data_IF_667458218388
#
_entry.id   IF_667458218388
#
_cell.length_a   1.000
_cell.length_b   1.000
_cell.length_c   1.000
_cell.angle_alpha   90.00
_cell.angle_beta   90.00
_cell.angle_gamma   90.00
#
_symmetry.space_group_name_H-M   'P 1'
#
loop_
_entity.id
_entity.type
_entity.pdbx_description
1 polymer ?
#
# COMPACT_ATOMS: atom_id res chain seq x y z
N UNK A 1 18.15 -26.84 18.10
CA UNK A 1 17.96 -26.43 19.46
C UNK A 1 16.29 -25.69 19.18
N UNK A 2 15.43 -26.53 20.06
CA UNK A 2 13.80 -25.70 19.55
C UNK A 2 14.05 -24.01 19.78
N UNK A 3 13.28 -23.36 18.86
CA UNK A 3 13.75 -22.17 19.61
C UNK A 3 12.77 -21.38 20.58
N UNK A 4 11.36 -22.54 21.49
CA UNK A 4 11.46 -22.07 22.32
C UNK A 4 11.53 -21.98 23.58
N UNK A 5 12.63 -23.19 23.16
CA UNK A 5 13.56 -23.51 24.33
C UNK A 5 14.92 -22.64 24.20
N UNK A 6 15.15 -21.98 23.32
CA UNK A 6 16.41 -20.97 22.87
C UNK A 6 16.03 -19.60 23.96
N UNK A 7 14.55 -19.36 23.48
CA UNK A 7 14.00 -17.46 23.76
C UNK A 7 14.12 -17.71 25.61
N UNK A 8 13.80 -19.18 26.32
CA UNK A 8 13.99 -19.40 27.54
C UNK A 8 14.90 -19.36 28.17
N UNK A 9 16.08 -20.04 27.41
CA UNK A 9 17.61 -19.68 27.92
C UNK A 9 18.33 -18.35 27.65
N UNK A 10 17.61 -17.93 26.96
CA UNK A 10 18.25 -16.70 26.39
C UNK A 10 17.63 -15.15 27.79
N UNK A 11 16.11 -15.91 28.33
CA UNK A 11 15.79 -15.15 29.48
C UNK A 11 16.52 -15.45 30.78
N UNK A 12 16.87 -16.49 30.72
CA UNK A 12 17.28 -17.25 31.85
C UNK A 12 19.04 -16.80 32.22
N UNK A 13 19.35 -16.55 30.86
CA UNK A 13 21.04 -15.82 31.19
C UNK A 13 21.04 -14.33 31.22
N UNK A 14 19.81 -13.34 30.48
CA UNK A 14 19.79 -12.10 30.47
C UNK A 14 19.78 -11.99 32.52
N UNK A 15 18.49 -12.80 33.03
CA UNK A 15 18.30 -12.65 34.42
C UNK A 15 19.31 -12.93 35.38
N UNK A 16 19.93 -14.04 35.15
CA UNK A 16 21.43 -14.57 35.33
C UNK A 16 22.65 -13.11 35.60
N UNK A 17 22.05 -12.85 34.41
CA UNK A 17 23.63 -11.58 33.87
C UNK A 17 23.35 -10.33 35.08
N UNK A 18 21.70 -10.49 34.83
CA UNK A 18 21.22 -8.78 36.00
C UNK A 18 21.67 -9.24 37.43
N UNK A 19 21.18 -10.53 38.24
CA UNK A 19 21.89 -10.70 39.46
C UNK A 19 23.17 -11.38 40.12
N UNK A 20 24.07 -11.44 39.08
CA UNK A 20 25.25 -11.29 39.16
C UNK A 20 26.03 -10.00 39.06
N UNK A 21 25.15 -8.69 37.93
CA UNK A 21 25.86 -7.59 38.00
C UNK A 21 25.10 -6.79 39.30
N UNK A 22 24.49 -7.38 40.37
CA UNK A 22 23.57 -6.81 41.49
C UNK A 22 24.50 -7.03 42.19
N UNK A 23 25.18 -8.58 42.30
CA UNK A 23 25.69 -9.17 43.41
C UNK A 23 27.36 -8.10 43.71
N UNK A 24 28.39 -8.17 41.50
CA UNK A 24 29.08 -7.45 41.78
C UNK A 24 28.99 -6.01 42.48
N UNK A 25 28.06 -5.06 42.30
CA UNK A 25 27.66 -3.84 42.48
C UNK A 25 27.46 -3.76 44.07
N UNK A 26 26.80 -4.50 44.33
CA UNK A 26 26.99 -4.71 46.41
C UNK A 26 28.32 -5.22 46.98
N UNK A 27 29.21 -6.13 46.34
CA UNK A 27 30.22 -6.46 46.74
C UNK A 27 31.10 -5.45 46.89
N UNK A 28 31.59 -4.58 45.85
CA UNK A 28 31.93 -3.33 45.49
C UNK A 28 31.74 -2.23 46.24
N UNK A 29 30.36 -2.01 46.32
CA UNK A 29 29.71 -0.88 47.54
C UNK A 29 30.73 -1.52 48.87
N UNK A 30 30.08 -2.71 49.35
CA UNK A 30 30.84 -2.94 50.95
C UNK A 30 31.99 -2.56 50.78
N UNK A 31 33.19 -3.06 50.01
CA UNK A 31 34.49 -2.31 49.57
C UNK A 31 34.79 -0.92 50.29
N UNK A 32 34.03 -0.33 49.08
CA UNK A 32 34.05 1.08 49.15
C UNK A 32 33.71 1.86 50.42
N UNK A 33 33.07 1.22 50.77
CA UNK A 33 32.22 1.95 52.34
C UNK A 33 33.44 1.60 53.44
N UNK A 34 34.49 0.16 53.31
CA UNK A 34 35.32 -0.10 54.31
C UNK A 34 36.30 0.84 54.44
N UNK A 35 37.08 1.08 52.66
CA UNK A 35 37.87 2.10 52.82
C UNK A 35 37.81 3.52 52.78
N UNK A 36 36.21 4.44 52.68
CA UNK A 36 35.62 5.60 52.99
C UNK A 36 35.83 5.28 55.02
N UNK A 37 35.24 4.62 55.61
CA UNK A 37 35.72 4.41 57.12
C UNK A 37 37.19 4.39 57.31
N UNK A 38 37.83 4.02 56.72
CA UNK A 38 39.46 4.16 57.22
C UNK A 38 39.79 5.34 56.69
N UNK A 39 39.75 5.99 55.18
CA UNK A 39 40.10 7.35 55.07
C UNK A 39 39.29 8.34 55.81
N UNK A 40 38.29 8.14 55.96
CA UNK A 40 37.50 9.12 57.58
C UNK A 40 38.21 8.89 58.86
N UNK A 41 38.51 7.56 59.17
CA UNK A 41 39.65 8.06 60.50
C UNK A 41 41.01 8.28 60.21
N UNK A 42 41.21 8.18 58.81
CA UNK A 42 43.06 9.12 59.03
C UNK A 42 42.89 10.59 59.37
N UNK A 43 41.75 10.67 58.46
CA UNK A 43 41.34 12.43 57.88
C UNK A 43 41.21 13.40 59.76
N UNK A 44 40.27 12.21 60.50
CA UNK A 44 40.29 12.65 61.94
C UNK A 44 41.62 12.84 62.53
N UNK A 45 42.08 11.72 62.02
CA UNK A 45 43.56 11.87 63.22
C UNK A 45 44.55 12.79 62.56
N UNK A 46 44.62 13.19 61.13
CA UNK A 46 45.41 14.33 60.66
C UNK A 46 44.76 15.95 61.23
N UNK A 47 43.75 16.10 61.33
CA UNK A 47 42.92 17.42 62.31
C UNK A 47 43.38 17.36 63.70
N UNK A 48 43.44 16.17 64.68
CA UNK A 48 43.71 16.27 66.04
C UNK A 48 45.36 16.31 66.14
N UNK A 49 46.45 15.98 64.98
CA UNK A 49 47.61 15.92 65.23
C UNK A 49 48.71 16.91 65.55
N UNK A 50 49.50 17.22 66.49
CA UNK A 50 50.24 18.10 66.92
C UNK A 50 51.04 18.87 66.08
N UNK A 51 50.93 20.20 65.35
CA UNK A 51 51.65 20.57 64.69
C UNK A 51 53.51 20.80 65.35
N UNK A 52 54.75 20.09 65.04
CA UNK A 52 55.50 20.30 65.52
C UNK A 52 56.32 21.85 66.33
N UNK A 53 56.80 21.76 67.46
CA UNK A 53 57.47 22.98 68.35
C UNK A 53 58.67 23.90 67.53
N UNK A 54 58.81 22.92 66.20
CA UNK A 54 59.89 23.60 66.09
C UNK A 54 59.61 24.24 64.74
N UNK A 55 58.33 24.79 64.74
CA UNK A 55 58.03 25.66 63.29
C UNK A 55 57.66 27.14 63.46
N UNK A 56 57.67 27.74 63.23
CA UNK A 56 58.09 29.52 63.19
C UNK A 56 56.41 29.62 63.28
N UNK A 57 55.98 30.36 64.44
CA UNK A 57 54.57 30.83 64.85
C UNK A 57 54.03 31.64 63.98
N UNK A 58 54.31 32.01 62.68
CA UNK A 58 53.66 32.61 61.45
C UNK A 58 53.15 31.21 60.19
N UNK A 59 54.71 30.18 60.01
CA UNK A 59 54.55 28.87 59.52
C UNK A 59 53.65 28.25 60.03
N UNK A 60 52.75 28.24 61.40
CA UNK A 60 51.96 27.02 62.35
C UNK A 60 51.06 27.43 61.96
N UNK A 61 50.67 28.88 61.91
CA UNK A 61 48.92 29.66 62.06
C UNK A 61 48.73 29.11 60.30
N UNK A 62 50.03 29.24 59.23
CA UNK A 62 49.09 28.60 57.80
C UNK A 62 49.21 27.78 57.75
N UNK A 63 49.83 26.83 57.82
CA UNK A 63 49.60 24.96 58.18
C UNK A 63 48.21 24.85 58.78
N UNK A 64 47.85 25.22 60.52
CA UNK A 64 46.69 25.34 60.79
C UNK A 64 45.53 25.69 60.05
N UNK A 65 45.54 26.29 59.07
CA UNK A 65 44.11 26.95 58.14
C UNK A 65 44.28 26.11 57.07
N UNK A 66 45.37 25.70 56.34
CA UNK A 66 45.15 24.88 55.33
C UNK A 66 44.92 23.70 55.82
N UNK A 67 45.01 22.63 56.87
CA UNK A 67 44.95 21.85 57.72
C UNK A 67 43.37 22.01 57.56
N UNK A 68 43.00 22.82 58.46
CA UNK A 68 41.26 23.18 58.60
C UNK A 68 40.79 22.59 57.11
N UNK A 69 41.12 23.62 56.21
CA UNK A 69 40.55 23.80 54.31
C UNK A 69 40.70 22.05 54.00
N UNK A 70 42.28 21.56 54.56
CA UNK A 70 41.84 19.94 53.75
C UNK A 70 41.47 18.83 54.61
N UNK A 71 40.84 19.24 55.69
CA UNK A 71 40.19 17.88 56.41
C UNK A 71 38.96 18.47 55.85
N UNK A 72 38.13 19.80 56.11
CA UNK A 72 36.49 20.20 55.52
C UNK A 72 36.46 19.92 54.43
N UNK A 73 37.25 19.81 53.46
CA UNK A 73 36.72 19.73 51.83
C UNK A 73 36.98 18.13 51.36
N UNK A 74 38.20 17.48 52.17
CA UNK A 74 37.61 16.11 52.09
C UNK A 74 36.89 15.56 52.95
N UNK A 75 36.65 16.12 53.82
CA UNK A 75 35.25 15.04 54.47
C UNK A 75 34.29 15.23 53.93
N UNK A 76 33.80 16.79 53.36
CA UNK A 76 32.75 17.06 52.68
C UNK A 76 32.57 15.53 51.31
N UNK A 77 33.55 15.70 50.66
CA UNK A 77 33.97 15.28 49.80
C UNK A 77 33.42 13.69 50.02
N UNK A 78 34.16 13.08 51.07
CA UNK A 78 34.03 11.38 51.40
C UNK A 78 32.46 11.45 51.80
N UNK A 79 31.70 12.29 52.25
CA UNK A 79 30.35 12.00 52.61
C UNK A 79 29.71 11.94 51.42
N UNK A 80 29.49 12.58 50.25
CA UNK A 80 28.90 12.50 49.00
C UNK A 80 28.72 11.10 48.31
N UNK A 81 30.19 10.14 48.87
CA UNK A 81 30.26 8.94 48.46
C UNK A 81 29.55 7.98 49.24
N UNK A 82 28.08 7.42 48.90
CA UNK A 82 27.40 6.13 49.34
C UNK A 82 27.85 5.17 49.10
N UNK A 83 28.32 4.49 47.72
CA UNK A 83 28.33 3.58 46.81
C UNK A 83 29.43 3.72 45.83
N UNK A 84 29.46 2.30 44.75
CA UNK A 84 30.51 2.40 43.85
C UNK A 84 29.81 3.17 43.11
N UNK A 85 28.69 3.38 42.51
CA UNK A 85 28.63 4.15 41.48
C UNK A 85 28.44 5.38 41.69
N UNK A 86 28.35 6.32 42.70
CA UNK A 86 28.81 7.70 43.70
C UNK A 86 30.31 7.95 43.67
N UNK A 87 30.86 6.68 43.54
CA UNK A 87 32.49 7.13 43.83
C UNK A 87 32.50 7.23 42.17
N UNK A 88 32.05 6.82 41.04
CA UNK A 88 32.57 7.01 39.82
C UNK A 88 32.42 9.09 39.15
N UNK A 89 31.32 9.24 39.88
CA UNK A 89 30.90 10.50 39.64
C UNK A 89 32.23 11.64 40.39
N UNK A 90 32.44 11.04 41.45
CA UNK A 90 33.44 11.51 42.07
C UNK A 90 34.93 11.21 42.01
N UNK A 91 35.59 10.44 41.40
CA UNK A 91 36.79 10.47 40.74
C UNK A 91 37.26 11.12 40.22
N UNK A 92 36.87 11.92 39.56
CA UNK A 92 37.70 13.24 38.85
C UNK A 92 37.95 14.33 39.91
N UNK A 93 37.31 14.50 41.17
CA UNK A 93 37.25 15.75 41.77
C UNK A 93 38.40 14.61 42.99
N UNK A 94 38.78 13.94 43.48
CA UNK A 94 39.49 12.82 43.93
C UNK A 94 40.87 13.51 43.54
N UNK A 95 40.89 13.18 42.17
CA UNK A 95 42.29 12.91 41.37
C UNK A 95 43.36 14.61 41.51
N UNK A 96 42.27 15.91 41.55
CA UNK A 96 42.57 16.99 41.55
C UNK A 96 42.89 17.63 43.00
N UNK A 97 42.26 17.01 43.91
CA UNK A 97 42.35 17.32 45.38
C UNK A 97 43.87 17.50 45.99
N UNK A 98 44.41 16.67 45.99
CA UNK A 98 46.14 17.37 46.34
C UNK A 98 46.54 18.45 45.73
N UNK A 99 46.50 18.41 44.62
CA UNK A 99 47.19 19.75 43.79
C UNK A 99 46.96 20.98 43.75
N UNK A 100 45.27 20.93 44.66
CA UNK A 100 44.83 22.03 45.03
C UNK A 100 44.49 22.97 46.79
N UNK A 101 45.46 21.33 47.43
CA UNK A 101 45.33 21.90 48.58
C UNK A 101 46.74 21.19 49.89
N UNK A 102 47.23 22.37 50.68
CA UNK A 102 48.03 21.25 51.47
C UNK A 102 49.38 21.56 51.20
N UNK A 103 50.12 22.88 50.55
CA UNK A 103 51.12 21.77 50.24
C UNK A 103 52.12 22.51 51.85
N UNK A 104 51.93 23.14 52.63
CA UNK A 104 52.44 23.27 54.16
C UNK A 104 51.96 21.92 55.19
N UNK A 105 50.49 21.52 55.06
CA UNK A 105 50.23 20.43 55.19
C UNK A 105 50.71 19.13 54.88
N UNK A 106 51.18 18.98 53.83
CA UNK A 106 52.27 17.90 53.30
C UNK A 106 53.48 17.73 53.72
N UNK A 107 54.00 18.77 53.39
CA UNK A 107 55.83 18.91 54.01
C UNK A 107 55.52 19.11 55.84
N UNK A 108 54.33 19.21 56.87
CA UNK A 108 54.56 19.06 58.06
C UNK A 108 53.53 17.45 58.63
N UNK A 109 52.72 17.09 57.62
CA UNK A 109 51.86 15.89 58.19
C UNK A 109 52.12 14.59 57.40
N UNK A 110 53.68 14.73 56.47
CA UNK A 110 54.03 13.83 55.40
C UNK A 110 53.21 12.49 55.56
N UNK A 111 53.63 12.13 56.45
CA UNK A 111 53.34 10.74 57.24
C UNK A 111 52.30 10.25 56.48
N UNK A 112 50.91 11.33 56.86
CA UNK A 112 49.55 11.06 57.05
C UNK A 112 48.95 11.02 55.84
N UNK A 113 49.28 12.00 55.11
CA UNK A 113 48.51 12.83 54.06
C UNK A 113 49.12 11.61 52.90
N UNK A 114 50.59 10.85 52.50
CA UNK A 114 51.24 9.83 52.21
C UNK A 114 49.66 7.97 52.74
N UNK A 115 49.48 8.28 53.80
CA UNK A 115 48.92 7.01 54.38
C UNK A 115 47.22 7.68 53.45
N UNK A 116 46.57 8.69 53.71
CA UNK A 116 45.27 9.73 52.96
C UNK A 116 45.64 9.35 51.30
N UNK A 117 46.97 9.03 50.78
CA UNK A 117 46.83 9.13 49.25
C UNK A 117 47.20 7.60 48.98
N UNK A 118 47.65 6.61 49.62
CA UNK A 118 47.87 5.51 49.54
C UNK A 118 46.13 4.86 49.43
N UNK A 119 45.26 5.25 50.56
CA UNK A 119 43.80 4.75 50.80
C UNK A 119 42.96 5.19 49.88
N UNK A 120 43.18 6.38 49.18
CA UNK A 120 42.50 7.68 47.63
C UNK A 120 43.00 6.43 46.64
N UNK A 121 44.23 6.09 46.53
CA UNK A 121 44.72 5.68 45.47
C UNK A 121 43.92 4.41 45.17
N UNK A 122 44.34 3.08 46.61
CA UNK A 122 42.96 2.21 46.65
C UNK A 122 42.01 1.82 46.12
N UNK A 123 41.19 3.35 46.56
CA UNK A 123 39.72 3.81 46.10
C UNK A 123 39.70 3.48 45.10
N UNK A 124 40.62 4.17 44.59
CA UNK A 124 40.33 4.13 42.67
C UNK A 124 40.51 3.33 41.95
N UNK A 125 41.55 2.05 42.11
CA UNK A 125 41.90 0.56 41.90
C UNK A 125 40.45 -0.16 41.88
N UNK A 126 39.96 -0.11 42.87
CA UNK A 126 38.66 -0.84 43.34
C UNK A 126 37.33 -0.34 42.38
N UNK A 127 37.50 1.13 42.05
CA UNK A 127 36.61 1.19 41.00
C UNK A 127 36.54 1.09 39.60
N UNK A 128 38.44 0.99 39.34
CA UNK A 128 39.27 0.55 38.06
C UNK A 128 38.90 -1.61 37.94
N UNK A 129 39.13 -1.99 38.71
CA UNK A 129 38.31 -3.25 38.94
C UNK A 129 37.23 -3.55 39.00
N UNK A 130 36.14 -3.31 39.29
CA UNK A 130 34.74 -2.66 39.20
C UNK A 130 34.15 -2.99 37.71
N UNK A 131 34.74 -2.39 36.75
CA UNK A 131 34.62 -1.46 35.98
C UNK A 131 35.25 -2.59 34.97
N UNK A 132 36.36 -3.10 34.94
CA UNK A 132 36.59 -4.52 34.50
C UNK A 132 36.05 -5.55 34.52
N UNK A 133 35.74 -6.14 35.61
CA UNK A 133 34.35 -6.88 35.81
C UNK A 133 33.50 -6.69 35.01
N UNK A 134 32.78 -5.56 35.00
CA UNK A 134 31.15 -4.69 34.75
C UNK A 134 31.42 -5.13 32.93
N UNK A 135 32.20 -4.69 32.50
CA UNK A 135 32.52 -5.33 31.01
C UNK A 135 32.46 -6.87 30.62
N UNK A 136 32.92 -7.46 31.57
CA UNK A 136 32.71 -8.99 31.62
C UNK A 136 31.65 -9.70 31.49
N UNK A 137 30.40 -8.95 31.55
CA UNK A 137 29.12 -9.48 31.58
C UNK A 137 28.48 -9.06 30.28
N UNK A 138 27.80 -10.11 29.30
CA UNK A 138 27.36 -9.74 27.88
C UNK A 138 25.90 -9.23 28.34
N UNK A 139 25.87 -8.13 27.23
CA UNK A 139 24.38 -7.21 27.14
C UNK A 139 24.09 -7.88 25.89
N UNK A 140 23.00 -8.86 26.00
CA UNK A 140 21.72 -8.67 24.66
C UNK A 140 20.80 -8.77 24.98
N UNK A 141 19.67 -8.11 24.01
CA UNK A 141 18.27 -7.93 24.37
C UNK A 141 17.58 -9.54 23.58
N UNK A 142 16.70 -10.00 24.39
CA UNK A 142 15.94 -10.97 23.91
C UNK A 142 15.28 -10.76 22.05
N UNK A 143 15.21 -11.04 21.13
CA UNK A 143 14.87 -10.75 19.89
C UNK A 143 13.40 -11.31 20.52
N UNK A 144 12.08 -10.39 19.89
CA UNK A 144 10.76 -10.80 19.77
C UNK A 144 10.55 -11.47 18.53
N UNK A 145 10.63 -12.66 18.39
CA UNK A 145 10.69 -13.58 16.94
C UNK A 145 9.20 -13.90 17.09
N UNK A 146 8.36 -14.15 18.43
CA UNK A 146 6.84 -14.30 18.28
C UNK A 146 6.15 -13.55 17.61
N UNK A 147 6.64 -12.30 17.43
CA UNK A 147 5.57 -11.18 16.60
C UNK A 147 5.78 -11.27 15.17
N UNK A 148 7.03 -11.70 14.83
CA UNK A 148 7.71 -11.51 13.85
C UNK A 148 6.94 -12.94 12.72
N UNK A 149 6.85 -14.19 13.61
CA UNK A 149 5.97 -15.34 13.12
C UNK A 149 4.45 -15.27 12.96
N UNK A 150 3.81 -14.96 14.02
CA UNK A 150 2.48 -14.10 14.17
C UNK A 150 2.68 -13.26 12.71
N UNK A 151 3.16 -12.47 12.45
CA UNK A 151 2.98 -11.21 11.27
C UNK A 151 3.26 -12.23 10.17
N UNK A 152 4.01 -12.98 9.51
CA UNK A 152 4.52 -14.14 8.87
C UNK A 152 3.36 -15.17 8.52
N UNK A 153 2.66 -15.63 9.63
CA UNK A 153 1.48 -16.11 9.15
C UNK A 153 0.36 -15.60 8.91
N UNK A 154 0.21 -14.23 9.46
CA UNK A 154 -1.17 -13.47 8.98
C UNK A 154 -0.57 -12.86 7.53
N UNK A 155 0.68 -12.56 7.28
CA UNK A 155 1.29 -12.49 5.58
C UNK A 155 0.94 -13.70 4.94
N UNK A 156 1.05 -14.63 5.25
CA UNK A 156 0.27 -15.82 4.15
C UNK A 156 -0.78 -16.48 4.37
N UNK A 157 -1.74 -15.95 5.51
CA UNK A 157 -2.97 -16.00 5.15
C UNK A 157 -4.06 -14.97 4.62
N UNK A 158 -3.03 -14.33 4.47
CA UNK A 158 -3.62 -12.97 3.49
C UNK A 158 -3.37 -12.94 1.95
N UNK A 159 -2.25 -14.02 1.59
CA UNK A 159 -1.50 -13.84 0.46
C UNK A 159 -2.23 -15.03 -0.28
N UNK A 160 -3.01 -16.34 0.44
CA UNK A 160 -4.17 -17.23 0.30
C UNK A 160 -5.22 -16.63 -0.47
N UNK A 161 -5.68 -15.62 0.43
CA UNK A 161 -7.17 -15.07 0.54
C UNK A 161 -7.00 -14.33 -1.07
N UNK A 162 -5.99 -13.67 -1.38
CA UNK A 162 -5.80 -12.84 -2.34
C UNK A 162 -5.82 -13.43 -3.01
N UNK A 163 -5.06 -14.82 -3.48
CA UNK A 163 -5.17 -15.63 -4.53
C UNK A 163 -6.21 -16.49 -5.01
N UNK A 164 -7.18 -16.68 -4.02
CA UNK A 164 -8.15 -17.65 -4.03
C UNK A 164 -9.38 -16.47 -4.52
N UNK A 165 -9.01 -15.12 -4.24
CA UNK A 165 -10.16 -13.73 -4.80
C UNK A 165 -9.64 -14.05 -6.39
N UNK A 166 -8.36 -13.67 -6.83
CA UNK A 166 -7.80 -13.66 -7.78
C UNK A 166 -8.32 -14.97 -8.55
N UNK A 167 -8.47 -15.95 -8.35
CA UNK A 167 -8.45 -16.92 -9.34
C UNK A 167 -9.53 -17.40 -10.09
N UNK A 168 -11.11 -17.07 -8.22
CA UNK A 168 -12.58 -16.65 -8.64
C UNK A 168 -12.57 -16.37 -9.83
N UNK A 169 -12.22 -14.09 -9.73
CA UNK A 169 -11.82 -13.73 -10.85
C UNK A 169 -11.76 -14.15 -12.35
N UNK A 170 -10.27 -14.72 -12.21
CA UNK A 170 -9.60 -15.06 -13.62
C UNK A 170 -11.09 -16.14 -13.94
N UNK A 171 -11.83 -17.45 -13.30
CA UNK A 171 -12.53 -17.76 -14.03
C UNK A 171 -13.97 -17.56 -14.07
N UNK A 172 -14.47 -15.84 -13.52
CA UNK A 172 -15.28 -15.02 -13.95
C UNK A 172 -15.12 -14.22 -15.34
N UNK A 173 -13.66 -13.96 -15.39
CA UNK A 173 -13.63 -13.36 -16.56
C UNK A 173 -13.76 -14.50 -17.79
N UNK A 174 -13.06 -15.65 -17.41
CA UNK A 174 -13.12 -16.61 -18.96
C UNK A 174 -14.34 -17.23 -19.16
N UNK A 175 -15.44 -17.01 -18.11
CA UNK A 175 -16.89 -17.20 -18.59
C UNK A 175 -17.72 -16.46 -18.94
N UNK A 176 -17.11 -14.88 -19.13
CA UNK A 176 -17.68 -13.79 -19.81
C UNK A 176 -17.20 -13.83 -20.97
N UNK A 177 -15.76 -14.21 -21.31
CA UNK A 177 -15.12 -14.25 -22.28
C UNK A 177 -15.71 -15.14 -23.79
N UNK A 178 -16.39 -16.43 -22.79
CA UNK A 178 -16.87 -17.56 -23.25
C UNK A 178 -18.35 -16.66 -23.54
N UNK A 179 -19.20 -16.06 -22.57
CA UNK A 179 -20.70 -15.39 -22.77
C UNK A 179 -20.57 -14.73 -23.96
N UNK A 180 -19.46 -14.03 -24.19
CA UNK A 180 -19.35 -12.61 -25.20
C UNK A 180 -19.08 -13.68 -26.22
N UNK A 181 -18.18 -14.40 -26.22
CA UNK A 181 -17.78 -15.36 -27.60
C UNK A 181 -19.18 -15.85 -28.40
N UNK A 182 -20.10 -16.97 -27.37
CA UNK A 182 -21.31 -17.35 -27.71
C UNK A 182 -21.90 -16.36 -28.09
N UNK A 183 -22.50 -15.24 -27.70
CA UNK A 183 -23.33 -14.20 -28.42
C UNK A 183 -23.05 -13.28 -29.13
N UNK A 184 -21.59 -13.46 -29.62
CA UNK A 184 -20.76 -12.50 -31.04
C UNK A 184 -20.88 -13.88 -31.92
N UNK A 185 -20.77 -15.38 -32.02
CA UNK A 185 -21.05 -16.56 -32.41
C UNK A 185 -22.48 -16.97 -33.01
N UNK A 186 -23.68 -17.13 -32.02
CA UNK A 186 -24.81 -17.39 -32.35
C UNK A 186 -24.82 -16.62 -33.90
N UNK A 187 -25.38 -16.94 -34.54
CA UNK A 187 -25.25 -16.99 -35.81
C UNK A 187 -26.80 -15.37 -36.53
N UNK A 188 -27.48 -15.43 -35.44
CA UNK A 188 -28.52 -14.88 -34.62
C UNK A 188 -28.01 -13.08 -34.87
N UNK A 189 -26.86 -12.81 -35.16
CA UNK A 189 -26.33 -11.38 -35.30
C UNK A 189 -26.24 -10.85 -36.40
N UNK A 190 -25.38 -12.02 -37.37
CA UNK A 190 -24.67 -12.07 -38.67
C UNK A 190 -26.00 -12.13 -39.43
N UNK A 191 -27.05 -13.09 -39.19
CA UNK A 191 -28.15 -13.42 -39.97
C UNK A 191 -28.75 -12.00 -39.75
N UNK A 192 -29.07 -11.70 -38.77
CA UNK A 192 -29.66 -10.23 -39.00
C UNK A 192 -29.42 -9.23 -39.68
N UNK A 193 -28.37 -8.98 -39.95
CA UNK A 193 -27.34 -8.46 -40.88
C UNK A 193 -27.32 -8.45 -41.66
N UNK A 194 -27.38 -10.03 -42.23
CA UNK A 194 -27.84 -10.34 -43.86
C UNK A 194 -29.11 -10.09 -44.02
N UNK A 195 -30.16 -10.07 -43.51
CA UNK A 195 -31.54 -10.18 -43.29
C UNK A 195 -31.84 -8.90 -43.39
N UNK A 196 -31.50 -7.62 -42.62
CA UNK A 196 -31.08 -6.11 -42.37
C UNK A 196 -31.21 -5.51 -44.18
N UNK A 197 -29.73 -6.07 -44.53
CA UNK A 197 -29.26 -6.04 -45.62
C UNK A 197 -30.65 -6.73 -46.61
N UNK A 198 -30.09 -7.40 -47.18
CA UNK A 198 -31.60 -8.32 -48.12
C UNK A 198 -32.77 -7.34 -48.37
N UNK A 199 -33.65 -6.70 -47.13
CA UNK A 199 -34.55 -6.34 -47.09
C UNK A 199 -34.66 -4.96 -47.30
N UNK A 200 -33.70 -4.13 -47.23
CA UNK A 200 -33.01 -2.96 -47.69
C UNK A 200 -32.66 -2.80 -49.22
N UNK A 201 -31.93 -4.10 -49.82
CA UNK A 201 -31.73 -3.81 -51.30
C UNK A 201 -33.07 -3.95 -51.72
N UNK A 202 -33.92 -5.02 -50.99
CA UNK A 202 -35.17 -5.39 -52.07
C UNK A 202 -36.45 -4.06 -51.99
N UNK A 203 -36.41 -3.58 -50.42
CA UNK A 203 -37.22 -2.49 -50.33
C UNK A 203 -37.27 -1.11 -51.65
N UNK A 204 -35.74 -0.63 -51.25
CA UNK A 204 -34.80 0.24 -52.56
C UNK A 204 -35.22 -0.03 -53.55
N UNK A 205 -35.14 -1.54 -54.46
CA UNK A 205 -35.61 -2.30 -55.54
C UNK A 205 -36.88 -1.89 -56.04
N UNK A 206 -37.70 -2.20 -54.81
CA UNK A 206 -39.27 -1.81 -55.34
C UNK A 206 -39.55 -0.33 -55.14
N UNK A 207 -38.77 0.97 -54.27
CA UNK A 207 -39.38 1.75 -54.13
C UNK A 207 -39.01 2.57 -55.58
N UNK A 208 -38.01 2.25 -56.05
CA UNK A 208 -36.96 2.85 -57.58
C UNK A 208 -38.06 2.06 -58.90
N UNK A 209 -38.12 0.80 -58.57
CA UNK A 209 -39.49 0.67 -59.35
C UNK A 209 -40.58 1.43 -60.03
N UNK A 210 -40.79 1.30 -58.76
CA UNK A 210 -42.58 1.69 -58.32
C UNK A 210 -42.49 3.68 -58.91
N UNK A 211 -40.97 4.51 -58.52
CA UNK A 211 -41.13 5.38 -58.73
C UNK A 211 -40.69 5.96 -60.19
N UNK A 212 -40.06 5.16 -60.62
CA UNK A 212 -39.73 4.69 -62.55
C UNK A 212 -41.10 4.86 -62.97
N UNK A 213 -41.73 3.86 -62.64
CA UNK A 213 -43.48 3.76 -63.46
C UNK A 213 -44.04 4.51 -63.32
N UNK A 214 -43.94 5.30 -62.11
CA UNK A 214 -44.94 6.56 -62.03
C UNK A 214 -44.12 8.11 -62.94
N UNK A 215 -42.71 7.56 -63.20
CA UNK A 215 -42.03 8.64 -63.84
C UNK A 215 -42.59 8.98 -64.77
N UNK A 216 -42.36 8.13 -65.78
CA UNK A 216 -42.76 7.50 -66.92
C UNK A 216 -43.79 8.13 -67.69
N UNK A 217 -45.12 8.22 -66.63
CA UNK A 217 -46.47 8.96 -66.65
C UNK A 217 -46.68 10.34 -66.86
N UNK A 218 -45.31 11.23 -66.14
CA UNK A 218 -45.22 12.67 -65.77
C UNK A 218 -45.06 13.26 -67.48
N UNK A 219 -44.32 12.32 -68.57
CA UNK A 219 -44.08 13.32 -69.49
C UNK A 219 -45.43 13.69 -70.23
N UNK A 220 -46.11 12.50 -70.67
CA UNK A 220 -47.88 12.62 -71.24
C UNK A 220 -48.52 13.44 -70.38
N UNK A 221 -49.05 13.79 -69.41
CA UNK A 221 -49.59 14.95 -68.43
C UNK A 221 -48.98 16.07 -68.51
N UNK A 222 -47.48 15.97 -68.66
CA UNK A 222 -47.31 17.82 -68.71
C UNK A 222 -47.39 18.15 -70.26
N UNK A 223 -47.36 17.08 -71.05
CA UNK A 223 -47.79 17.67 -72.59
C UNK A 223 -49.53 18.26 -72.64
N UNK A 224 -49.96 17.45 -71.87
CA UNK A 224 -51.13 17.57 -71.84
C UNK A 224 -52.25 19.22 -70.91
N UNK A 225 -51.49 19.84 -70.41
CA UNK A 225 -51.45 20.94 -69.27
C UNK A 225 -52.47 20.11 -68.39
N UNK A 226 -52.77 18.74 -67.63
CA UNK A 226 -53.27 18.52 -66.77
C UNK A 226 -53.30 19.59 -65.73
N UNK A 227 -53.93 19.95 -64.84
CA UNK A 227 -54.32 21.24 -63.70
C UNK A 227 -55.03 20.73 -62.46
N UNK A 228 -54.37 21.41 -61.61
CA UNK A 228 -54.99 20.96 -59.73
C UNK A 228 -53.81 20.00 -58.99
N UNK A 229 -54.08 19.80 -57.88
CA UNK A 229 -53.50 19.75 -56.84
C UNK A 229 -52.68 18.76 -57.21
N UNK A 230 -53.47 17.54 -57.08
CA UNK A 230 -52.25 15.96 -57.99
C UNK A 230 -51.98 16.07 -58.42
N UNK A 231 -52.11 16.75 -59.38
CA UNK A 231 -51.24 16.95 -60.93
C UNK A 231 -50.04 17.81 -60.64
N UNK A 232 -49.66 19.15 -60.01
CA UNK A 232 -48.89 19.45 -59.71
C UNK A 232 -47.84 18.67 -58.90
N UNK A 233 -48.73 18.26 -57.72
CA UNK A 233 -47.57 17.05 -56.27
C UNK A 233 -47.22 16.35 -57.15
N UNK A 234 -48.10 15.36 -57.99
CA UNK A 234 -47.50 14.31 -58.31
C UNK A 234 -46.49 14.66 -59.32
N UNK A 235 -46.43 15.75 -60.21
CA UNK A 235 -45.59 15.84 -61.52
C UNK A 235 -44.34 17.05 -60.92
N UNK A 236 -44.61 17.27 -59.80
CA UNK A 236 -42.95 17.68 -58.78
C UNK A 236 -42.19 16.88 -58.45
N UNK A 237 -43.17 15.91 -57.39
CA UNK A 237 -42.52 14.32 -56.79
C UNK A 237 -43.52 13.10 -57.24
N UNK A 238 -42.98 11.86 -57.82
CA UNK A 238 -43.28 11.03 -58.02
C UNK A 238 -43.58 10.12 -56.56
N UNK A 239 -43.01 10.26 -56.06
CA UNK A 239 -43.47 10.36 -54.08
C UNK A 239 -44.12 10.33 -53.51
N UNK A 240 -45.34 11.43 -53.77
CA UNK A 240 -46.99 11.49 -53.84
C UNK A 240 -47.48 10.33 -53.92
N UNK A 241 -47.00 9.51 -54.87
CA UNK A 241 -48.26 8.43 -54.79
C UNK A 241 -48.31 7.67 -53.55
N UNK A 242 -46.69 7.85 -52.70
CA UNK A 242 -46.77 6.75 -51.17
C UNK A 242 -47.47 7.46 -50.41
N UNK A 243 -47.78 9.01 -50.22
CA UNK A 243 -48.33 9.22 -49.33
C UNK A 243 -50.27 9.36 -49.52
N UNK A 244 -50.32 9.64 -50.89
CA UNK A 244 -51.44 10.09 -51.39
C UNK A 244 -52.21 9.23 -52.67
N UNK A 245 -52.05 7.83 -52.81
CA UNK A 245 -51.98 6.67 -53.51
C UNK A 245 -53.89 6.75 -54.16
N UNK A 246 -54.60 7.44 -53.97
CA UNK A 246 -55.92 7.00 -54.56
C UNK A 246 -56.64 8.53 -55.33
N UNK A 247 -55.49 9.68 -54.59
CA UNK A 247 -55.49 11.00 -56.03
C UNK A 247 -54.49 10.74 -57.08
N UNK A 248 -53.70 10.02 -56.55
CA UNK A 248 -52.79 9.70 -58.32
C UNK A 248 -53.40 8.70 -59.02
N UNK A 249 -54.43 7.51 -58.50
CA UNK A 249 -54.91 6.48 -59.26
C UNK A 249 -56.34 7.21 -60.04
N UNK A 250 -57.04 8.06 -59.17
CA UNK A 250 -58.06 9.34 -59.81
C UNK A 250 -57.47 10.11 -60.99
N UNK A 251 -56.23 10.66 -61.30
CA UNK A 251 -55.62 11.52 -61.71
C UNK A 251 -55.19 10.57 -63.00
N UNK A 252 -54.75 9.50 -63.00
CA UNK A 252 -54.03 8.60 -64.00
C UNK A 252 -55.70 8.40 -64.51
N UNK A 253 -56.35 7.64 -63.88
CA UNK A 253 -58.00 7.33 -65.09
C UNK A 253 -58.76 8.40 -65.35
N UNK A 254 -58.53 9.45 -64.64
CA UNK A 254 -58.91 10.65 -65.99
C UNK A 254 -58.30 11.29 -66.45
N UNK A 255 -56.79 10.94 -66.73
CA UNK A 255 -55.93 11.18 -67.78
C UNK A 255 -56.31 9.98 -68.82
N UNK A 256 -56.47 9.18 -68.92
CA UNK A 256 -56.66 7.51 -69.38
C UNK A 256 -57.74 8.13 -70.49
N UNK A 257 -59.03 8.50 -69.08
CA UNK A 257 -60.81 8.62 -70.41
C UNK A 257 -60.58 10.10 -71.15
N UNK A 258 -59.55 11.11 -70.62
CA UNK A 258 -58.99 12.05 -71.58
C UNK A 258 -59.00 11.75 -73.11
N UNK A 259 -58.26 10.72 -72.92
CA UNK A 259 -57.14 10.05 -73.91
C UNK A 259 -55.71 11.16 -74.12
N UNK A 260 -55.27 11.19 -73.29
CA UNK A 260 -53.77 12.02 -72.50
C UNK A 260 -52.70 11.08 -72.88
N UNK A 261 -52.92 9.81 -72.58
CA UNK A 261 -51.45 8.76 -72.73
C UNK A 261 -52.01 7.75 -74.15
N UNK A 262 -50.95 7.87 -74.98
CA UNK A 262 -50.77 6.78 -76.00
C UNK A 262 -50.93 5.27 -75.65
N UNK A 263 -51.17 4.29 -76.46
CA UNK A 263 -51.44 3.30 -76.25
C UNK A 263 -50.37 2.61 -75.01
N UNK A 264 -48.88 3.07 -75.37
CA UNK A 264 -47.60 2.74 -74.24
C UNK A 264 -48.21 3.01 -72.98
N UNK A 265 -48.11 4.10 -72.59
CA UNK A 265 -48.36 4.96 -71.35
C UNK A 265 -49.98 4.60 -70.70
N UNK A 266 -51.05 4.56 -71.56
CA UNK A 266 -52.27 3.73 -71.06
C UNK A 266 -51.85 2.27 -70.54
N UNK A 267 -51.06 1.70 -70.99
CA UNK A 267 -50.80 0.26 -70.70
C UNK A 267 -50.37 0.56 -68.94
N UNK A 268 -49.34 1.42 -69.54
CA UNK A 268 -48.58 1.54 -67.81
C UNK A 268 -49.16 2.06 -66.89
N UNK A 269 -50.20 2.90 -67.48
CA UNK A 269 -51.18 3.34 -66.02
C UNK A 269 -52.01 2.61 -65.84
N UNK A 270 -52.91 1.87 -66.59
CA UNK A 270 -53.71 0.76 -66.04
C UNK A 270 -52.94 -0.10 -65.23
N UNK A 271 -51.70 -0.60 -65.36
CA UNK A 271 -51.07 -1.57 -64.74
C UNK A 271 -50.38 -1.32 -63.53
N UNK A 272 -50.18 0.17 -63.38
CA UNK A 272 -49.99 0.72 -62.05
C UNK A 272 -51.18 1.12 -61.24
N UNK A 273 -52.29 1.65 -61.73
CA UNK A 273 -54.01 1.61 -60.78
C UNK A 273 -53.98 0.56 -60.32
N UNK A 274 -53.66 -0.41 -61.05
CA UNK A 274 -54.06 -1.96 -60.77
C UNK A 274 -53.49 -2.80 -59.66
N UNK A 275 -52.43 -2.13 -59.83
CA UNK A 275 -50.45 -2.89 -58.50
C UNK A 275 -50.51 -1.93 -57.52
N UNK A 276 -50.94 -0.31 -57.82
CA UNK A 276 -50.13 0.51 -56.74
C UNK A 276 -50.66 0.45 -55.39
N UNK A 277 -51.79 0.12 -54.92
CA UNK A 277 -51.97 -0.45 -53.17
C UNK A 277 -51.30 -1.77 -52.85
N UNK A 278 -50.99 -2.11 -54.05
CA UNK A 278 -50.04 -4.17 -53.32
C UNK A 278 -49.00 -3.89 -53.73
N UNK A 279 -48.50 -2.88 -54.08
CA UNK A 279 -46.80 -2.64 -54.04
C UNK A 279 -47.02 -1.74 -52.91
N UNK A 280 -47.70 -0.77 -52.88
CA UNK A 280 -47.43 -0.03 -51.31
C UNK A 280 -47.44 -1.00 -50.25
N UNK A 281 -48.65 -1.34 -50.02
CA UNK A 281 -48.84 -2.57 -48.84
C UNK A 281 -47.36 -3.43 -48.90
N UNK A 282 -46.78 -3.90 -49.78
CA UNK A 282 -45.65 -4.71 -49.67
C UNK A 282 -44.14 -3.56 -48.89
N UNK A 283 -44.00 -2.83 -49.95
CA UNK A 283 -42.82 -1.68 -49.00
C UNK A 283 -43.46 -1.29 -47.82
N UNK A 284 -44.37 -1.01 -47.66
CA UNK A 284 -45.04 -0.85 -46.13
C UNK A 284 -44.85 -2.01 -45.07
N UNK A 285 -45.43 -3.26 -45.29
CA UNK A 285 -44.70 -4.56 -44.63
C UNK A 285 -43.33 -4.62 -44.53
N UNK A 286 -42.24 -4.21 -45.85
CA UNK A 286 -41.06 -4.18 -45.95
C UNK A 286 -40.29 -3.46 -44.33
N UNK A 287 -40.90 -1.68 -45.12
CA UNK A 287 -40.17 -1.33 -43.58
C UNK A 287 -40.52 -1.46 -42.35
N UNK A 288 -41.90 -1.66 -42.15
CA UNK A 288 -42.25 -2.46 -40.53
C UNK A 288 -41.25 -3.81 -40.24
N UNK A 289 -40.84 -4.45 -40.96
CA UNK A 289 -40.19 -5.87 -41.02
C UNK A 289 -38.82 -5.14 -40.90
N UNK A 290 -38.55 -4.30 -41.82
CA UNK A 290 -36.93 -3.63 -41.35
C UNK A 290 -36.70 -3.22 -40.04
N UNK A 291 -37.81 -1.79 -39.63
CA UNK A 291 -37.67 -1.13 -38.18
C UNK A 291 -37.89 -2.31 -37.17
N UNK A 292 -38.56 -3.47 -36.93
CA UNK A 292 -38.20 -4.52 -36.27
C UNK A 292 -36.94 -4.79 -36.26
N UNK A 293 -36.46 -5.36 -37.11
CA UNK A 293 -35.10 -5.92 -37.09
C UNK A 293 -33.92 -4.98 -36.87
N UNK A 294 -33.86 -4.26 -37.18
CA UNK A 294 -32.71 -2.99 -37.02
C UNK A 294 -32.93 -2.68 -35.17
N UNK A 295 -34.67 -2.83 -34.74
CA UNK A 295 -34.38 -2.49 -33.59
C UNK A 295 -34.29 -3.49 -32.44
N UNK A 296 -33.89 -4.99 -32.96
CA UNK A 296 -33.68 -6.72 -32.74
C UNK A 296 -31.97 -6.45 -32.82
N UNK A 297 -31.51 -6.08 -33.51
CA UNK A 297 -30.12 -5.53 -33.83
C UNK A 297 -29.30 -4.48 -32.77
N UNK A 298 -29.93 -3.79 -32.50
CA UNK A 298 -29.63 -2.64 -31.75
C UNK A 298 -29.61 -3.33 -30.33
N UNK A 299 -30.60 -3.51 -29.89
CA UNK A 299 -30.78 -4.29 -28.34
C UNK A 299 -29.95 -5.55 -28.29
N UNK A 300 -29.45 -6.38 -29.24
CA UNK A 300 -28.56 -7.56 -29.27
C UNK A 300 -27.12 -6.95 -28.97
N UNK A 301 -27.01 -5.61 -29.67
CA UNK A 301 -25.17 -5.36 -29.85
C UNK A 301 -25.20 -4.37 -28.43
N UNK A 302 -26.30 -3.55 -28.03
CA UNK A 302 -25.88 -3.23 -26.97
C UNK A 302 -26.27 -3.99 -25.42
N UNK A 303 -26.62 -5.25 -25.23
CA UNK A 303 -26.25 -6.72 -24.59
C UNK A 303 -25.14 -7.18 -24.79
N UNK A 304 -24.10 -7.05 -25.93
CA UNK A 304 -23.15 -7.43 -25.93
C UNK A 304 -22.14 -6.34 -25.12
N UNK A 305 -22.08 -5.23 -25.55
CA UNK A 305 -21.43 -4.17 -24.80
C UNK A 305 -21.63 -4.17 -23.69
N UNK A 306 -23.10 -4.34 -23.33
CA UNK A 306 -22.47 -4.26 -21.64
C UNK A 306 -21.65 -5.46 -20.93
N UNK A 307 -22.20 -6.95 -21.61
CA UNK A 307 -20.82 -7.62 -21.27
C UNK A 307 -19.27 -6.93 -21.04
N UNK A 308 -18.98 -6.96 -22.52
CA UNK A 308 -17.87 -6.15 -22.89
C UNK A 308 -17.37 -5.19 -21.48
N UNK A 309 -17.85 -4.49 -21.25
CA UNK A 309 -18.37 -3.62 -20.30
C UNK A 309 -17.71 -3.89 -19.18
N UNK A 310 -18.72 -4.62 -18.71
CA UNK A 310 -18.56 -5.59 -17.46
C UNK A 310 -16.88 -6.59 -17.52
N UNK A 311 -16.24 -7.25 -18.60
CA UNK A 311 -15.57 -7.50 -19.10
C UNK A 311 -14.11 -6.40 -18.45
N UNK A 312 -14.08 -5.27 -19.34
CA UNK A 312 -12.99 -4.24 -18.90
C UNK A 312 -13.16 -4.06 -17.54
N UNK A 313 -13.91 -3.90 -16.59
CA UNK A 313 -14.07 -3.71 -14.99
C UNK A 313 -13.57 -5.17 -14.35
N UNK A 314 -13.50 -6.46 -14.82
CA UNK A 314 -13.40 -7.38 -14.15
C UNK A 314 -11.80 -7.29 -14.49
N UNK A 315 -11.06 -7.62 -15.95
CA UNK A 315 -9.76 -7.31 -15.95
C UNK A 315 -9.18 -5.92 -14.99
N UNK A 316 -9.85 -4.68 -15.13
CA UNK A 316 -9.12 -3.78 -14.42
C UNK A 316 -8.89 -4.65 -12.67
N UNK A 317 -10.09 -5.18 -12.26
CA UNK A 317 -10.07 -5.55 -11.04
C UNK A 317 -8.87 -7.16 -11.09
N UNK A 318 -8.76 -7.76 -11.99
CA UNK A 318 -8.08 -9.15 -11.71
C UNK A 318 -6.49 -8.20 -11.55
N UNK A 319 -5.75 -7.19 -12.75
CA UNK A 319 -4.92 -6.35 -12.17
C UNK A 319 -4.34 -5.99 -11.24
N UNK A 320 -5.74 -5.30 -10.37
CA UNK A 320 -5.51 -4.38 -8.57
C UNK A 320 -4.97 -5.93 -7.82
N UNK A 321 -5.88 -6.79 -8.05
CA UNK A 321 -5.47 -7.86 -7.24
C UNK A 321 -4.23 -8.70 -7.29
N UNK A 322 -3.62 -8.64 -8.86
CA UNK A 322 -1.98 -9.71 -9.06
C UNK A 322 -1.18 -8.06 -8.47
N UNK A 323 -1.50 -6.71 -8.61
CA UNK A 323 -0.44 -6.18 -7.58
C UNK A 323 -0.79 -6.02 -6.43
N UNK A 324 -1.81 -6.26 -5.36
CA UNK A 324 -2.20 -6.49 -4.48
C UNK A 324 -1.35 -7.81 -3.95
N UNK A 325 -1.14 -9.24 -4.66
CA UNK A 325 -0.66 -10.36 -4.11
C UNK A 325 0.81 -10.05 -4.05
N UNK A 326 1.30 -9.32 -5.56
CA UNK A 326 2.61 -9.49 -5.41
C UNK A 326 3.48 -8.20 -3.75
N UNK A 327 2.65 -7.43 -3.92
CA UNK A 327 2.91 -6.55 -2.82
C UNK A 327 2.89 -7.10 -1.18
N UNK A 328 2.44 -8.34 -1.28
CA UNK A 328 1.75 -9.13 0.24
C UNK A 328 3.15 -10.33 -0.07
N UNK A 329 3.47 -10.84 -1.14
CA UNK A 329 4.42 -11.51 -0.94
C UNK A 329 5.61 -10.85 -1.29
N UNK A 330 6.15 -9.59 -1.51
CA UNK A 330 7.21 -8.86 -0.74
C UNK A 330 7.25 -8.55 0.15
N UNK A 331 6.43 -8.30 1.28
CA UNK A 331 5.84 -8.16 2.97
C UNK A 331 6.53 -9.06 3.68
N UNK A 332 6.10 -10.27 2.80
CA UNK A 332 6.29 -11.68 3.34
C UNK A 332 8.27 -12.37 3.24
N UNK A 333 8.31 -11.88 2.23
CA UNK A 333 9.83 -12.08 2.15
C UNK A 333 10.78 -11.19 2.82
N UNK A 334 10.24 -9.99 3.17
CA UNK A 334 10.70 -9.07 4.12
C UNK A 334 10.89 -9.36 5.70
N UNK A 335 10.05 -10.20 5.82
CA UNK A 335 9.45 -10.67 7.40
C UNK A 335 10.36 -11.85 7.53
N UNK A 336 10.56 -13.00 6.40
CA UNK A 336 11.52 -14.19 6.55
C UNK A 336 12.64 -13.33 7.00
N UNK A 337 13.22 -12.37 5.87
CA UNK A 337 14.42 -11.92 6.19
C UNK A 337 14.78 -11.49 7.48
N UNK A 338 14.04 -10.72 8.00
CA UNK A 338 14.13 -10.11 9.17
C UNK A 338 13.73 -11.45 10.56
N UNK A 339 12.93 -12.55 10.46
CA UNK A 339 13.44 -13.51 11.21
C UNK A 339 14.55 -14.02 11.07
N UNK A 340 15.35 -14.78 9.76
CA UNK A 340 16.20 -15.07 9.51
C UNK A 340 17.34 -14.53 10.17
N UNK A 341 17.44 -12.69 10.26
CA UNK A 341 18.66 -12.35 11.05
C UNK A 341 18.49 -12.39 12.54
N UNK A 342 17.11 -12.44 13.03
CA UNK A 342 16.87 -12.70 14.61
C UNK A 342 17.26 -13.89 15.06
N UNK A 343 17.10 -15.18 14.40
CA UNK A 343 17.74 -16.52 14.48
C UNK A 343 18.90 -16.14 14.52
N UNK A 344 19.97 -15.85 13.66
CA UNK A 344 21.30 -15.77 13.36
C UNK A 344 21.73 -14.68 15.03
N UNK A 345 21.35 -14.06 15.15
CA UNK A 345 21.49 -13.08 17.06
C UNK A 345 21.26 -14.05 17.43
N UNK A 346 20.41 -14.83 17.66
CA UNK A 346 19.97 -16.09 19.05
C UNK A 346 21.28 -16.88 18.77
N UNK A 347 21.71 -17.76 17.95
CA UNK A 347 22.71 -18.57 17.41
C UNK A 347 23.71 -17.87 17.85
N UNK A 348 23.86 -16.69 17.80
CA UNK A 348 25.52 -16.42 18.25
C UNK A 348 25.70 -16.42 19.21
N UNK A 349 24.47 -15.63 20.00
CA UNK A 349 24.84 -15.97 21.65
C UNK A 349 24.50 -17.04 22.24
N UNK A 350 23.52 -17.61 21.91
CA UNK A 350 24.01 -19.20 22.68
C UNK A 350 25.05 -20.41 21.86
N UNK A 351 25.40 -19.86 20.53
CA UNK A 351 26.76 -20.95 19.94
C UNK A 351 25.90 -22.24 19.93
N UNK A 352 25.01 -22.03 19.62
CA UNK A 352 23.80 -23.45 19.26
C UNK A 352 23.50 -22.90 17.96
N UNK A 353 22.82 -24.17 16.82
CA UNK A 353 22.16 -23.78 15.63
C UNK A 353 20.40 -23.88 15.90
N UNK A 354 19.50 -22.84 16.19
CA UNK A 354 17.85 -23.04 16.09
C UNK A 354 16.94 -23.29 14.94
N UNK A 355 16.40 -24.35 15.82
CA UNK A 355 15.11 -24.95 14.85
C UNK A 355 14.46 -24.37 15.19
N UNK A 356 13.25 -23.85 14.15
CA UNK A 356 12.00 -23.51 14.56
C UNK A 356 10.86 -24.37 14.27
N UNK A 357 11.03 -25.77 14.46
CA UNK A 357 10.45 -26.73 14.53
C UNK A 357 10.64 -27.38 16.05
#
# INVERSE_FOLDING_TARGET
>A
MKLERALLELEKRKEKALEEKSQLREAYSKKVSKLLKEIKKEVKNLEKERIPKKIDERISKIVENERRAYVDTLTNFLERIENIDSLEKFLPELSKFHVSHGKYVMMVFEKRIYRINKLLKELSEVYGEYQVRLRNFEEFEVPDIKSILEDIKRADEHIQEVRGELERAKEREENLKATIAEKKRNSTLLELEEKIESLKKELSHREIKLSSDLSYLKKPLKKARVKGHAAEMFLKDTKFAFEEPMKVKELLKNAMERGYFDKKHAKRAKEVIENLDAELEKIEILRKELDSLEREKNRRSKEIGDFEARLRRLEAKIREKEEELEKAKRKLRELEEELNRRLKEIEKILGTKIELA
#
